data_IF_851721305388
#
_entry.id   IF_851721305388
#
_cell.length_a   1.000
_cell.length_b   1.000
_cell.length_c   1.000
_cell.angle_alpha   90.00
_cell.angle_beta   90.00
_cell.angle_gamma   90.00
#
_symmetry.space_group_name_H-M   'P 1'
#
loop_
_entity.id
_entity.type
_entity.pdbx_description
1 polymer ?
#
# COMPACT_ATOMS: atom_id res chain seq x y z
N UNK A 1 -50.55 45.76 30.29
CA UNK A 1 -48.91 45.57 30.68
C UNK A 1 -48.88 44.27 31.90
N UNK A 2 -48.32 43.34 31.82
CA UNK A 2 -48.18 42.65 33.06
C UNK A 2 -47.35 41.97 32.77
N UNK A 3 -45.60 42.13 33.68
CA UNK A 3 -44.44 41.63 34.25
C UNK A 3 -44.09 39.99 33.76
N UNK A 4 -43.08 40.10 33.18
CA UNK A 4 -41.82 38.95 32.82
C UNK A 4 -41.30 38.34 34.61
N UNK A 5 -41.85 36.98 34.87
CA UNK A 5 -41.45 36.34 35.22
C UNK A 5 -40.24 35.39 34.97
N UNK A 6 -38.85 35.95 35.15
CA UNK A 6 -37.55 35.38 34.69
C UNK A 6 -38.02 34.18 36.10
N UNK A 7 -37.77 33.00 35.66
CA UNK A 7 -37.95 31.76 36.38
C UNK A 7 -36.62 31.20 36.49
N UNK A 8 -36.12 31.53 37.18
CA UNK A 8 -34.37 30.91 37.60
C UNK A 8 -34.34 29.63 38.19
N UNK A 9 -34.19 28.41 36.70
CA UNK A 9 -34.02 27.81 36.51
C UNK A 9 -32.40 27.09 37.11
N UNK A 10 -33.17 26.33 38.42
CA UNK A 10 -32.04 26.53 39.13
C UNK A 10 -31.38 24.87 38.68
N UNK A 11 -30.43 25.27 38.11
CA UNK A 11 -29.52 23.35 37.61
C UNK A 11 -29.26 22.62 38.56
N UNK A 12 -30.66 21.57 38.58
CA UNK A 12 -30.75 20.81 39.68
C UNK A 12 -28.98 19.79 38.79
N UNK A 13 -28.08 19.20 40.24
CA UNK A 13 -27.53 18.55 40.01
C UNK A 13 -27.83 17.24 39.61
N UNK A 14 -27.07 16.75 38.36
CA UNK A 14 -27.42 15.33 38.24
C UNK A 14 -27.57 14.16 39.26
N UNK A 15 -28.40 13.40 39.15
CA UNK A 15 -28.11 12.05 40.13
C UNK A 15 -26.93 11.67 40.31
N UNK A 16 -26.50 12.11 40.99
CA UNK A 16 -24.67 11.50 41.18
C UNK A 16 -24.51 9.47 40.56
N UNK A 17 -25.91 9.02 41.80
CA UNK A 17 -26.32 8.00 42.23
C UNK A 17 -26.63 6.99 40.68
N UNK A 18 -27.33 7.60 39.74
CA UNK A 18 -27.76 7.10 38.62
C UNK A 18 -26.73 7.43 37.69
N UNK A 19 -26.19 8.48 37.69
CA UNK A 19 -24.42 8.07 36.91
C UNK A 19 -23.59 7.21 37.16
N UNK A 20 -23.65 6.91 38.55
CA UNK A 20 -22.45 5.75 39.19
C UNK A 20 -22.86 4.63 38.57
N UNK A 21 -23.94 3.93 39.01
CA UNK A 21 -24.97 3.19 38.06
C UNK A 21 -25.02 2.83 36.83
N UNK A 22 -24.80 3.97 36.00
CA UNK A 22 -24.62 3.88 34.40
C UNK A 22 -23.23 3.25 34.15
N UNK A 23 -22.06 4.04 34.90
CA UNK A 23 -20.94 3.81 34.86
C UNK A 23 -20.42 2.48 35.19
N UNK A 24 -20.82 1.76 36.36
CA UNK A 24 -20.89 0.57 36.60
C UNK A 24 -21.15 -0.51 35.81
N UNK A 25 -22.30 0.15 35.25
CA UNK A 25 -22.93 -1.42 34.35
C UNK A 25 -22.26 -1.14 32.93
N UNK A 26 -21.21 -0.15 32.19
CA UNK A 26 -20.45 0.03 31.25
C UNK A 26 -18.93 -0.66 31.28
N UNK A 27 -18.72 -0.96 32.72
CA UNK A 27 -17.17 -1.14 33.24
C UNK A 27 -16.88 -2.33 33.16
N UNK A 28 -18.75 -2.99 33.98
CA UNK A 28 -18.79 -4.48 33.71
C UNK A 28 -18.90 -5.10 32.29
N UNK A 29 -19.66 -4.66 31.84
CA UNK A 29 -19.73 -4.84 30.08
C UNK A 29 -18.73 -5.11 29.12
N UNK A 30 -17.65 -3.97 29.47
CA UNK A 30 -16.24 -4.00 29.09
C UNK A 30 -15.38 -4.70 29.56
N UNK A 31 -15.53 -5.54 30.69
CA UNK A 31 -14.77 -6.30 31.60
C UNK A 31 -15.19 -7.80 31.25
N UNK A 32 -16.35 -7.79 30.55
CA UNK A 32 -16.60 -8.75 30.48
C UNK A 32 -16.30 -9.12 28.79
N UNK A 33 -16.09 -8.28 27.66
CA UNK A 33 -15.67 -8.32 26.53
C UNK A 33 -14.17 -8.56 27.01
N UNK A 34 -13.41 -8.20 27.08
CA UNK A 34 -12.01 -8.14 27.65
C UNK A 34 -11.77 -9.37 28.01
N UNK A 35 -12.50 -10.37 28.77
CA UNK A 35 -12.29 -11.45 29.30
C UNK A 35 -12.75 -12.55 28.36
N UNK A 36 -14.21 -12.48 27.61
CA UNK A 36 -14.50 -13.15 26.10
C UNK A 36 -13.46 -13.24 24.99
N UNK A 37 -12.33 -12.32 25.38
CA UNK A 37 -11.58 -12.10 24.02
C UNK A 37 -10.21 -12.67 24.44
N UNK A 38 -9.92 -12.66 25.91
CA UNK A 38 -8.48 -13.37 26.43
C UNK A 38 -9.27 -15.00 26.65
N UNK A 39 -10.10 -15.60 26.88
CA UNK A 39 -10.51 -16.88 26.71
C UNK A 39 -11.07 -17.23 25.49
N UNK A 40 -11.19 -16.31 24.38
CA UNK A 40 -10.41 -17.21 22.93
C UNK A 40 -9.31 -16.91 22.69
N UNK A 41 -8.61 -16.46 22.84
CA UNK A 41 -7.18 -16.17 22.51
C UNK A 41 -6.23 -17.56 23.35
N UNK A 42 -6.90 -17.59 25.11
CA UNK A 42 -6.59 -19.08 25.53
C UNK A 42 -7.13 -20.31 24.67
N UNK A 43 -7.98 -20.16 24.40
CA UNK A 43 -8.32 -21.18 23.45
C UNK A 43 -7.72 -21.56 22.00
N UNK A 44 -7.45 -20.31 21.33
CA UNK A 44 -6.37 -20.72 20.50
C UNK A 44 -5.37 -21.13 20.74
N UNK A 45 -5.12 -21.42 21.70
CA UNK A 45 -4.02 -21.67 22.36
C UNK A 45 -3.73 -23.20 23.63
N UNK A 46 -4.54 -23.27 23.31
CA UNK A 46 -5.02 -24.78 23.72
C UNK A 46 -5.12 -26.25 22.76
N UNK A 47 -5.63 -25.93 21.71
CA UNK A 47 -6.07 -26.57 20.56
C UNK A 47 -4.88 -27.13 19.77
N UNK A 48 -4.20 -28.15 19.63
CA UNK A 48 -3.27 -28.86 18.90
C UNK A 48 -3.57 -27.72 17.58
N UNK A 49 -2.50 -26.48 18.06
CA UNK A 49 -2.50 -25.88 16.68
C UNK A 49 -1.66 -26.31 15.60
N UNK A 50 -2.45 -27.35 14.79
CA UNK A 50 -1.64 -27.04 13.14
C UNK A 50 -0.79 -25.54 13.15
N UNK A 51 0.36 -25.50 13.29
CA UNK A 51 0.85 -24.24 13.09
C UNK A 51 0.64 -23.64 11.64
N UNK A 52 -0.38 -22.73 11.82
CA UNK A 52 -0.60 -21.86 10.90
C UNK A 52 0.46 -21.47 11.25
N UNK A 53 1.84 -21.53 10.61
CA UNK A 53 2.67 -21.12 10.19
C UNK A 53 2.16 -20.12 8.88
N UNK A 54 1.56 -18.95 9.35
CA UNK A 54 1.73 -17.99 8.45
C UNK A 54 3.20 -17.56 8.28
N UNK A 55 3.85 -18.46 6.85
CA UNK A 55 5.27 -18.55 6.78
C UNK A 55 5.85 -17.14 6.64
N UNK A 56 5.94 -16.67 7.83
CA UNK A 56 6.51 -15.04 7.77
C UNK A 56 7.90 -15.24 6.75
N UNK A 57 8.13 -15.28 5.66
CA UNK A 57 8.90 -15.03 4.57
C UNK A 57 9.74 -13.91 5.87
N UNK A 58 11.14 -14.63 5.89
CA UNK A 58 12.29 -13.76 6.48
C UNK A 58 12.22 -12.34 6.71
N UNK A 59 11.63 -11.45 7.40
CA UNK A 59 11.71 -10.22 7.52
C UNK A 59 12.79 -9.28 7.46
N UNK A 60 13.44 -9.14 6.67
CA UNK A 60 14.58 -8.47 6.82
C UNK A 60 14.21 -6.89 7.45
N UNK A 61 14.97 -7.06 8.61
CA UNK A 61 15.29 -5.99 9.34
C UNK A 61 16.80 -5.32 9.88
N UNK A 62 16.36 -4.07 9.07
CA UNK A 62 17.22 -3.17 9.26
C UNK A 62 17.39 -1.93 10.12
N UNK A 63 18.21 -1.83 11.08
CA UNK A 63 18.17 -0.66 12.35
C UNK A 63 16.89 -0.44 12.50
N UNK A 64 16.26 -1.94 13.23
CA UNK A 64 14.76 -1.64 13.54
C UNK A 64 13.66 -1.37 12.67
N UNK A 65 14.14 -1.07 11.47
CA UNK A 65 12.85 -0.34 10.41
C UNK A 65 12.76 -2.45 9.20
N UNK A 66 11.59 -2.71 9.27
CA UNK A 66 11.32 -4.20 8.67
C UNK A 66 11.20 -3.27 7.24
N UNK A 67 11.95 -3.94 6.55
CA UNK A 67 12.06 -3.97 5.15
C UNK A 67 11.16 -4.63 4.39
N UNK A 68 9.72 -3.77 3.64
CA UNK A 68 9.06 -5.17 3.04
C UNK A 68 9.65 -6.05 1.53
N UNK A 69 9.19 -7.28 1.25
CA UNK A 69 9.54 -7.41 -0.48
C UNK A 69 9.03 -6.48 -1.25
N UNK A 70 9.78 -6.82 -2.44
CA UNK A 70 8.52 -6.17 -3.45
C UNK A 70 7.57 -7.45 -4.13
N UNK A 71 6.49 -6.81 -4.26
CA UNK A 71 5.56 -7.50 -4.57
C UNK A 71 6.07 -8.28 -6.09
N UNK A 72 5.69 -10.00 -6.30
CA UNK A 72 5.81 -10.51 -7.71
C UNK A 72 4.86 -9.63 -8.49
N UNK A 73 5.59 -9.79 -9.58
CA UNK A 73 4.30 -9.36 -10.92
C UNK A 73 3.48 -10.93 -11.50
N UNK A 74 2.03 -10.06 -11.04
CA UNK A 74 0.62 -11.68 -11.58
C UNK A 74 1.58 -12.06 -12.51
N UNK A 75 1.14 -13.19 -13.53
CA UNK A 75 1.44 -14.23 -14.37
C UNK A 75 0.47 -13.85 -15.52
N UNK A 76 0.62 -13.91 -16.73
CA UNK A 76 -0.42 -14.19 -17.60
C UNK A 76 -1.82 -14.81 -17.26
N UNK A 77 -1.17 -16.03 -16.90
CA UNK A 77 -2.49 -17.13 -16.39
C UNK A 77 -3.02 -16.76 -15.20
N UNK A 78 -2.63 -15.99 -14.09
CA UNK A 78 -3.37 -15.45 -13.48
C UNK A 78 -4.33 -14.34 -14.09
N UNK A 79 -4.16 -13.39 -14.82
CA UNK A 79 -5.86 -12.44 -16.10
C UNK A 79 -6.41 -13.22 -16.39
N UNK A 80 -7.81 -13.23 -15.79
CA UNK A 80 -8.78 -14.06 -16.01
C UNK A 80 -9.17 -13.55 -17.58
N UNK A 81 -8.58 -11.98 -17.91
CA UNK A 81 -8.77 -11.79 -20.04
C UNK A 81 -10.08 -11.44 -20.18
N UNK A 82 -11.56 -11.54 -18.68
CA UNK A 82 -12.66 -11.81 -18.90
C UNK A 82 -13.43 -10.46 -18.76
N UNK A 83 -12.69 -9.75 -18.36
CA UNK A 83 -13.05 -8.50 -17.59
C UNK A 83 -14.18 -8.70 -16.06
N UNK A 84 -13.15 -9.14 -15.04
CA UNK A 84 -13.21 -9.29 -13.88
C UNK A 84 -13.45 -7.77 -12.59
N UNK A 85 -14.55 -7.89 -11.96
CA UNK A 85 -14.43 -6.81 -11.12
C UNK A 85 -13.20 -5.77 -10.20
N UNK A 86 -12.54 -6.55 -10.61
CA UNK A 86 -11.00 -6.16 -9.66
C UNK A 86 -10.17 -7.04 -10.62
N UNK A 87 -9.14 -5.92 -11.25
CA UNK A 87 -7.97 -6.60 -11.91
C UNK A 87 -6.49 -6.48 -11.11
N UNK A 88 -6.08 -8.03 -11.56
CA UNK A 88 -5.01 -8.45 -11.03
C UNK A 88 -3.67 -7.58 -10.88
N UNK A 89 -3.73 -7.08 -12.30
CA UNK A 89 -2.59 -5.65 -12.56
C UNK A 89 -2.63 -4.66 -11.34
N UNK A 90 -4.26 -4.30 -11.66
CA UNK A 90 -4.38 -3.28 -10.73
C UNK A 90 -3.74 -3.37 -9.00
N UNK A 91 -4.46 -4.47 -8.52
CA UNK A 91 -4.01 -4.77 -7.15
C UNK A 91 -2.57 -5.14 -7.45
N UNK A 92 -1.84 -4.99 -8.19
CA UNK A 92 -0.25 -5.27 -8.29
C UNK A 92 0.76 -4.02 -8.39
N UNK A 93 -0.31 -2.66 -9.38
CA UNK A 93 0.13 -1.67 -9.28
C UNK A 93 0.09 -0.91 -7.66
N UNK A 94 -1.20 -1.48 -7.32
CA UNK A 94 -1.45 -0.42 -5.85
C UNK A 94 -0.76 -1.35 -4.27
N UNK A 95 0.05 -2.93 -4.34
CA UNK A 95 0.71 -3.15 -3.83
C UNK A 95 2.23 -2.49 -4.33
N UNK A 96 2.35 -2.32 -5.35
CA UNK A 96 3.88 -1.82 -5.83
C UNK A 96 3.72 -0.20 -5.14
N UNK A 97 2.51 0.65 -5.40
CA UNK A 97 2.52 2.18 -4.54
C UNK A 97 3.03 1.65 -3.10
N UNK A 98 2.10 0.55 -2.35
CA UNK A 98 2.25 0.82 -1.03
C UNK A 98 4.19 0.41 -0.83
N UNK A 99 4.33 -0.77 -1.58
CA UNK A 99 6.04 -0.85 -0.98
C UNK A 99 6.99 0.02 -1.53
N UNK A 100 6.51 1.32 -2.94
CA UNK A 100 7.64 2.30 -2.62
C UNK A 100 7.26 3.20 -1.64
N UNK A 101 5.92 3.61 -0.98
CA UNK A 101 5.75 4.45 0.34
C UNK A 101 6.64 3.68 1.40
N UNK A 102 6.09 2.62 1.88
CA UNK A 102 7.12 2.15 2.57
C UNK A 102 8.88 2.33 3.18
N UNK A 103 9.64 2.16 1.93
CA UNK A 103 10.29 2.16 1.35
C UNK A 103 11.33 3.59 1.40
N UNK A 104 10.49 4.57 1.03
CA UNK A 104 10.83 5.94 1.22
C UNK A 104 10.61 6.40 2.58
N UNK A 105 9.52 6.08 3.61
CA UNK A 105 9.42 6.03 5.03
C UNK A 105 10.46 5.77 5.84
N UNK A 106 10.78 4.29 5.37
CA UNK A 106 12.39 3.40 6.02
C UNK A 106 13.54 4.50 5.46
N UNK A 107 13.75 5.11 4.60
CA UNK A 107 14.81 5.86 3.83
C UNK A 107 14.96 7.43 4.79
N UNK A 108 13.44 8.05 4.80
CA UNK A 108 13.20 9.01 5.46
C UNK A 108 14.09 9.18 6.80
N UNK A 109 13.58 7.91 7.50
CA UNK A 109 14.10 7.81 9.11
C UNK A 109 15.43 7.52 9.27
N UNK A 110 15.85 6.27 8.10
CA UNK A 110 17.79 6.50 7.86
C UNK A 110 18.61 7.74 7.98
N UNK A 111 17.68 8.78 7.34
CA UNK A 111 18.62 10.37 6.93
C UNK A 111 18.18 10.68 8.38
N UNK A 112 16.84 10.67 8.71
CA UNK A 112 17.23 11.64 10.55
C UNK A 112 17.72 10.87 11.15
N UNK A 113 18.19 9.69 11.40
CA UNK A 113 19.17 9.11 11.96
C UNK A 113 20.69 9.48 11.63
N UNK A 114 21.09 9.80 10.15
CA UNK A 114 22.36 10.34 10.13
C UNK A 114 22.89 8.90 9.63
N UNK A 115 22.41 7.97 9.49
CA UNK A 115 23.08 6.83 8.77
C UNK A 115 23.58 7.17 7.19
N UNK A 116 24.36 7.23 6.60
CA UNK A 116 24.70 7.38 5.43
C UNK A 116 24.71 6.23 4.23
N UNK A 117 23.89 6.35 3.26
CA UNK A 117 23.73 5.54 1.95
C UNK A 117 24.19 4.73 1.45
N UNK A 118 25.25 4.68 1.79
CA UNK A 118 26.37 3.63 1.35
C UNK A 118 26.21 2.34 2.40
N UNK A 119 25.91 2.35 3.32
CA UNK A 119 25.11 1.61 4.66
C UNK A 119 23.89 1.03 4.44
N UNK A 120 22.95 1.70 3.50
CA UNK A 120 21.89 0.97 3.57
C UNK A 120 22.04 -0.26 2.34
N UNK A 121 21.06 -1.55 3.05
CA UNK A 121 20.99 -2.86 2.08
C UNK A 121 20.95 -2.37 0.56
N UNK A 122 20.81 -3.06 -0.62
CA UNK A 122 20.96 -2.77 -1.95
C UNK A 122 19.51 -2.26 -2.67
N UNK A 123 18.49 -3.03 -1.53
CA UNK A 123 16.85 -2.90 -1.94
C UNK A 123 16.53 -0.91 -1.34
N UNK A 124 17.07 -0.60 -0.79
CA UNK A 124 16.99 0.58 0.37
C UNK A 124 17.79 1.62 -1.09
N UNK A 125 19.06 1.30 -1.34
CA UNK A 125 19.91 2.40 -1.85
C UNK A 125 18.81 3.19 -3.34
N UNK A 126 19.28 3.67 -3.66
CA UNK A 126 18.25 4.58 -4.85
C UNK A 126 19.26 3.76 -5.84
N UNK A 127 20.37 3.92 -5.89
CA UNK A 127 21.10 2.86 -7.37
C UNK A 127 20.85 1.20 -7.04
N UNK A 128 19.92 0.86 -6.26
CA UNK A 128 19.32 -0.59 -6.89
C UNK A 128 17.98 -0.04 -8.58
N UNK A 129 19.01 0.70 -9.20
CA UNK A 129 18.00 0.62 -10.38
C UNK A 129 17.88 -1.49 -10.54
N UNK A 130 16.79 -1.48 -12.05
CA UNK A 130 16.51 -2.97 -12.45
C UNK A 130 17.52 -3.17 -12.46
N UNK A 131 17.44 -4.95 -11.99
CA UNK A 131 18.77 -5.63 -12.83
C UNK A 131 18.94 -5.16 -14.13
N UNK A 132 20.07 -4.94 -14.36
CA UNK A 132 19.87 -4.05 -16.08
C UNK A 132 19.76 -5.66 -16.78
N UNK A 133 19.10 -5.64 -16.97
CA UNK A 133 18.71 -6.43 -19.14
C UNK A 133 19.50 -5.72 -19.37
N UNK A 134 20.90 -6.44 -19.76
CA UNK A 134 21.77 -5.85 -20.83
C UNK A 134 20.83 -4.90 -21.94
N UNK A 135 21.17 -3.78 -22.25
CA UNK A 135 20.81 -2.90 -23.16
C UNK A 135 20.73 -3.69 -24.53
N UNK A 136 19.23 -4.04 -24.97
CA UNK A 136 19.23 -4.46 -26.34
C UNK A 136 19.50 -3.54 -26.91
N UNK A 137 20.68 -3.73 -27.93
CA UNK A 137 21.12 -2.99 -28.94
C UNK A 137 20.13 -3.18 -30.54
N UNK A 138 18.93 -3.48 -30.00
CA UNK A 138 18.07 -3.64 -31.24
C UNK A 138 17.12 -2.75 -31.13
N UNK A 139 16.91 -1.97 -29.53
CA UNK A 139 15.75 -0.76 -30.06
C UNK A 139 16.61 0.50 -30.38
N UNK A 140 17.84 0.61 -30.56
CA UNK A 140 18.49 1.86 -31.93
C UNK A 140 17.96 1.29 -33.51
N UNK A 141 18.36 -0.47 -33.60
CA UNK A 141 18.44 -0.91 -34.92
C UNK A 141 16.42 -0.93 -35.29
N UNK A 142 15.57 -0.59 -34.56
CA UNK A 142 13.82 -0.12 -34.57
C UNK A 142 13.50 0.58 -35.31
N UNK A 143 14.46 1.66 -34.34
CA UNK A 143 14.16 3.31 -34.75
C UNK A 143 14.69 3.70 -36.29
N UNK A 144 15.94 2.85 -36.16
CA UNK A 144 16.75 3.39 -37.68
C UNK A 144 16.07 2.54 -39.03
N UNK A 145 15.25 1.36 -38.56
CA UNK A 145 14.48 0.73 -40.07
C UNK A 145 13.19 1.93 -39.92
N UNK A 146 12.39 2.55 -39.16
CA UNK A 146 11.27 2.93 -39.97
C UNK A 146 11.54 4.04 -39.84
N UNK A 147 12.90 5.04 -39.94
CA UNK A 147 12.89 6.15 -40.85
C UNK A 147 13.69 5.89 -42.12
N UNK A 148 14.29 5.09 -42.43
CA UNK A 148 14.60 4.18 -44.27
C UNK A 148 13.08 3.75 -44.42
N UNK A 149 12.41 3.75 -44.08
CA UNK A 149 10.77 3.28 -44.55
C UNK A 149 10.26 4.37 -44.61
N UNK A 150 10.14 5.12 -44.00
CA UNK A 150 9.63 6.61 -44.13
C UNK A 150 10.26 7.57 -45.39
N UNK A 151 11.64 7.59 -45.57
CA UNK A 151 12.48 7.69 -46.52
C UNK A 151 11.71 7.48 -47.77
N UNK A 152 11.89 6.30 -47.91
CA UNK A 152 11.53 5.04 -48.52
C UNK A 152 10.45 5.15 -49.81
N UNK A 153 8.93 6.30 -48.52
CA UNK A 153 8.05 6.47 -48.95
C UNK A 153 7.72 7.66 -48.87
N UNK A 154 8.53 8.34 -48.86
CA UNK A 154 8.30 10.12 -49.06
C UNK A 154 8.95 10.13 -50.81
N UNK A 155 9.94 9.48 -51.12
CA UNK A 155 10.56 9.15 -52.25
C UNK A 155 9.33 8.33 -53.62
N UNK A 156 8.56 7.99 -53.01
CA UNK A 156 7.78 6.67 -53.70
C UNK A 156 6.42 8.07 -53.59
N UNK A 157 6.45 8.64 -52.77
CA UNK A 157 5.33 9.67 -52.96
C UNK A 157 5.42 11.07 -53.90
N UNK A 158 6.54 11.23 -53.79
CA UNK A 158 7.14 12.17 -54.45
C UNK A 158 6.99 12.17 -56.44
N UNK A 159 7.88 11.20 -55.95
CA UNK A 159 7.56 10.35 -57.99
C UNK A 159 6.21 10.42 -58.24
N UNK A 160 4.93 9.65 -57.54
CA UNK A 160 3.91 9.27 -57.88
C UNK A 160 2.79 10.75 -57.54
N UNK A 161 3.74 11.91 -57.29
CA UNK A 161 2.68 13.27 -57.21
C UNK A 161 2.64 13.79 -58.80
N UNK A 162 1.47 13.52 -59.71
CA UNK A 162 1.03 13.87 -60.74
C UNK A 162 1.11 15.72 -60.57
N UNK A 163 1.31 16.49 -61.09
CA UNK A 163 0.89 18.04 -61.06
C UNK A 163 -0.35 18.09 -60.41
N UNK A 164 -0.34 19.30 -59.27
CA UNK A 164 -1.17 20.48 -58.58
C UNK A 164 -0.60 21.05 -60.25
N UNK A 165 -1.43 21.54 -61.38
CA UNK A 165 -2.03 22.36 -61.79
C UNK A 165 -3.67 23.13 -61.01
#
# INVERSE_FOLDING_TARGET
STVISRLKQRKGGQNLSNRYRRLERSVRSKQAFTQELEDIQDEETSAPAAPITLSQAPAHTFKGYTIPDEPRPPEADECCMSGCAVCVYDLHEEALQAYKASVANIRAGLVTMGVPESQWPARLQAKAGPVKRADRPNADVSLSAFEQMERSLAAKRAVNQPGSQ
#
